data_IF_469807526728
#
_entry.id   IF_469807526728
#
_cell.length_a   1.000
_cell.length_b   1.000
_cell.length_c   1.000
_cell.angle_alpha   90.00
_cell.angle_beta   90.00
_cell.angle_gamma   90.00
#
_symmetry.space_group_name_H-M   'P 1'
#
loop_
_entity.id
_entity.type
_entity.pdbx_description
1 polymer ?
#
# COMPACT_ATOMS: atom_id res chain seq x y z
N UNK A 1 -1.67 23.43 -27.01
CA UNK A 1 -1.96 22.72 -26.18
C UNK A 1 -3.48 23.10 -24.93
N UNK A 2 -3.67 21.98 -24.41
CA UNK A 2 -4.62 21.85 -23.71
C UNK A 2 -4.27 22.03 -22.28
N UNK A 3 -4.62 23.37 -21.77
CA UNK A 3 -4.78 23.62 -20.71
C UNK A 3 -6.55 23.02 -20.14
N UNK A 4 -5.47 22.05 -19.33
CA UNK A 4 -6.41 21.11 -18.27
C UNK A 4 -7.06 22.28 -17.57
N UNK A 5 -8.17 23.19 -17.15
CA UNK A 5 -8.11 23.92 -16.24
C UNK A 5 -8.45 23.36 -15.27
N UNK A 6 -7.10 24.02 -14.07
CA UNK A 6 -7.49 23.11 -12.95
C UNK A 6 -8.03 23.89 -12.52
N UNK A 7 -9.34 23.76 -11.73
CA UNK A 7 -10.34 24.14 -10.81
C UNK A 7 -9.77 23.39 -9.21
N UNK A 8 -9.97 24.19 -8.30
CA UNK A 8 -10.08 23.31 -7.59
C UNK A 8 -10.97 22.40 -6.81
N UNK A 9 -12.28 22.71 -7.19
CA UNK A 9 -13.23 21.60 -6.80
C UNK A 9 -12.79 19.87 -7.86
N UNK A 10 -12.39 19.82 -8.59
CA UNK A 10 -11.59 18.98 -10.01
C UNK A 10 -10.56 18.32 -9.02
N UNK A 11 -9.65 19.01 -8.56
CA UNK A 11 -9.06 18.62 -7.65
C UNK A 11 -9.33 18.14 -6.19
N UNK A 12 -10.52 18.76 -5.49
CA UNK A 12 -10.52 18.01 -4.14
C UNK A 12 -11.54 17.02 -4.23
N UNK A 13 -12.55 16.78 -5.59
CA UNK A 13 -13.16 15.53 -6.07
C UNK A 13 -12.25 14.38 -6.28
N UNK A 14 -11.02 14.81 -7.09
CA UNK A 14 -10.30 14.00 -7.71
C UNK A 14 -9.53 13.27 -6.84
N UNK A 15 -8.68 14.08 -5.54
CA UNK A 15 -8.68 13.54 -4.37
C UNK A 15 -9.45 13.15 -3.30
N UNK A 16 -10.59 13.37 -3.16
CA UNK A 16 -11.18 13.17 -2.48
C UNK A 16 -11.91 11.28 -2.57
N UNK A 17 -11.75 11.48 -4.36
CA UNK A 17 -12.04 10.09 -4.96
C UNK A 17 -10.91 8.87 -4.93
N UNK A 18 -9.87 9.15 -5.01
CA UNK A 18 -8.26 8.38 -4.64
C UNK A 18 -7.94 7.92 -3.88
N UNK A 19 -8.02 9.14 -2.75
CA UNK A 19 -7.68 9.34 -1.33
C UNK A 19 -8.36 8.20 -0.59
N UNK A 20 -9.45 8.94 -0.23
CA UNK A 20 -10.49 8.49 0.80
C UNK A 20 -11.34 7.16 0.24
N UNK A 21 -11.18 6.98 -1.29
CA UNK A 21 -12.22 5.61 -0.93
C UNK A 21 -10.98 4.57 -1.63
N UNK A 22 -10.35 4.86 -2.51
CA UNK A 22 -9.58 3.50 -2.94
C UNK A 22 -8.33 3.70 -1.78
N UNK A 23 -7.98 4.39 -1.26
CA UNK A 23 -6.82 4.21 0.14
C UNK A 23 -7.40 4.05 1.20
N UNK A 24 -8.45 4.68 1.52
CA UNK A 24 -9.10 3.70 2.65
C UNK A 24 -9.78 3.04 3.01
N UNK A 25 -10.50 2.31 1.89
CA UNK A 25 -10.78 0.72 1.51
C UNK A 25 -9.87 -0.33 1.85
N UNK A 26 -8.72 0.38 0.80
CA UNK A 26 -7.07 -0.74 0.43
C UNK A 26 -6.75 -1.53 2.18
N UNK A 27 -6.33 0.03 3.23
CA UNK A 27 -5.96 -0.11 4.49
C UNK A 27 -7.01 -0.82 5.42
N UNK A 28 -8.35 -0.33 5.38
CA UNK A 28 -8.97 -1.38 6.15
C UNK A 28 -9.26 -2.59 5.61
N UNK A 29 -9.09 -2.86 4.40
CA UNK A 29 -9.54 -4.28 3.97
C UNK A 29 -8.58 -5.44 4.37
N UNK A 30 -6.98 -4.82 4.25
CA UNK A 30 -5.64 -5.37 4.92
C UNK A 30 -5.83 -5.63 6.17
N UNK A 31 -6.44 -4.24 6.72
CA UNK A 31 -6.10 -4.68 8.57
C UNK A 31 -7.03 -5.30 9.15
N UNK A 32 -8.43 -5.07 8.72
CA UNK A 32 -9.74 -6.61 8.64
C UNK A 32 -9.53 -7.68 8.78
N UNK A 33 -8.25 -7.98 7.60
CA UNK A 33 -7.85 -9.61 7.19
C UNK A 33 -7.07 -10.29 8.20
N UNK A 34 -5.66 -8.60 8.73
CA UNK A 34 -5.29 -9.13 9.53
C UNK A 34 -5.37 -9.30 10.83
N UNK A 35 -6.30 -8.79 11.25
CA UNK A 35 -7.40 -8.71 12.71
C UNK A 35 -7.95 -9.78 12.89
N UNK A 36 -8.49 -9.91 11.51
CA UNK A 36 -9.89 -11.37 11.42
C UNK A 36 -8.94 -12.54 11.82
N UNK A 37 -7.95 -12.79 11.00
CA UNK A 37 -7.38 -13.90 10.76
C UNK A 37 -5.52 -14.04 11.34
N UNK A 38 -5.43 -13.16 12.00
CA UNK A 38 -3.66 -13.38 12.44
C UNK A 38 -3.85 -12.62 13.88
N UNK A 39 -5.13 -12.22 14.70
CA UNK A 39 -5.20 -11.63 15.67
C UNK A 39 -4.46 -10.28 16.28
N UNK A 40 -4.47 -9.35 14.70
CA UNK A 40 -3.79 -8.52 14.51
C UNK A 40 -2.22 -8.09 14.42
N UNK A 41 -1.86 -8.91 14.43
CA UNK A 41 -0.16 -9.12 14.35
C UNK A 41 -0.01 -9.46 12.33
N UNK A 42 0.89 -8.25 12.17
CA UNK A 42 1.44 -8.95 10.66
C UNK A 42 1.70 -10.34 10.67
N UNK A 43 1.12 -11.16 9.97
CA UNK A 43 2.29 -12.44 9.41
C UNK A 43 3.12 -12.39 8.97
N UNK A 44 3.80 -13.55 9.44
CA UNK A 44 5.53 -13.90 9.03
C UNK A 44 5.29 -14.14 7.21
N UNK A 45 6.10 -13.29 6.20
CA UNK A 45 6.34 -13.77 5.18
C UNK A 45 6.71 -15.37 4.92
N UNK A 46 6.27 -16.13 3.75
CA UNK A 46 6.80 -17.52 3.23
C UNK A 46 7.58 -17.14 2.26
N UNK A 47 7.19 -18.30 1.11
CA UNK A 47 8.48 -18.21 -0.16
C UNK A 47 7.30 -17.24 -0.59
N UNK A 48 8.03 -16.46 -1.99
CA UNK A 48 7.33 -15.57 -3.12
C UNK A 48 7.31 -16.03 -4.10
N UNK A 49 6.31 -16.03 -5.10
CA UNK A 49 5.99 -16.34 -6.01
C UNK A 49 6.59 -14.92 -6.71
N UNK A 50 6.67 -15.66 -8.23
CA UNK A 50 6.94 -14.19 -9.75
C UNK A 50 5.92 -12.91 -9.22
N UNK A 51 4.47 -13.01 -8.58
CA UNK A 51 4.00 -11.90 -8.53
C UNK A 51 3.84 -11.30 -7.41
N UNK A 52 4.39 -11.46 -6.79
CA UNK A 52 5.29 -11.58 -4.89
C UNK A 52 6.73 -10.28 -5.44
N UNK A 53 7.33 -11.25 -6.03
CA UNK A 53 8.84 -10.37 -6.41
C UNK A 53 8.48 -9.58 -7.21
N UNK A 54 7.62 -9.16 -8.29
CA UNK A 54 7.13 -7.91 -8.85
C UNK A 54 6.58 -6.94 -8.29
N UNK A 55 5.83 -6.97 -7.12
CA UNK A 55 5.52 -6.24 -6.41
C UNK A 55 6.49 -5.49 -5.46
N UNK A 56 7.11 -6.30 -4.57
CA UNK A 56 8.68 -5.95 -4.13
C UNK A 56 9.53 -5.51 -4.92
N UNK A 57 10.13 -5.22 -5.88
CA UNK A 57 10.91 -4.92 -6.55
C UNK A 57 10.23 -3.44 -7.34
N UNK A 58 8.90 -3.32 -7.40
CA UNK A 58 8.55 -1.92 -7.67
C UNK A 58 8.12 -1.31 -6.42
N UNK A 59 7.73 -1.55 -5.13
CA UNK A 59 7.63 -0.71 -3.95
C UNK A 59 8.97 -0.71 -3.60
N UNK A 60 10.18 -1.59 -3.96
CA UNK A 60 11.93 -0.60 -3.58
C UNK A 60 12.06 0.43 -4.39
N UNK A 61 11.41 0.68 -5.70
CA UNK A 61 12.06 2.09 -6.79
C UNK A 61 10.89 2.71 -6.22
N UNK A 62 9.70 2.89 -6.23
CA UNK A 62 8.53 3.83 -6.05
C UNK A 62 9.43 5.04 -5.45
N UNK A 63 9.99 4.97 -4.05
CA UNK A 63 10.38 6.15 -3.12
C UNK A 63 11.20 6.66 -3.89
N UNK A 64 11.95 5.85 -4.76
CA UNK A 64 13.44 6.66 -5.27
C UNK A 64 12.95 7.09 -6.42
N UNK A 65 11.96 7.05 -7.17
CA UNK A 65 10.97 7.81 -8.10
C UNK A 65 10.55 8.69 -7.53
N UNK A 66 9.66 8.88 -6.80
CA UNK A 66 8.86 9.64 -6.49
C UNK A 66 9.51 11.00 -6.03
N UNK A 67 11.06 10.68 -5.16
CA UNK A 67 12.30 11.37 -4.54
C UNK A 67 12.80 12.49 -5.68
N UNK A 68 13.32 11.99 -7.03
CA UNK A 68 13.57 12.62 -7.77
C UNK A 68 12.82 13.19 -8.80
N UNK A 69 11.14 12.86 -8.97
CA UNK A 69 10.21 13.91 -9.52
C UNK A 69 9.67 14.88 -8.66
N UNK A 70 9.90 14.41 -7.32
CA UNK A 70 9.85 15.89 -6.09
C UNK A 70 11.09 17.17 -6.40
N UNK A 71 12.24 16.49 -6.82
CA UNK A 71 13.56 17.15 -6.94
C UNK A 71 13.43 18.10 -8.57
N UNK A 72 12.90 17.24 -9.46
CA UNK A 72 12.51 17.90 -10.35
C UNK A 72 10.87 19.18 -10.48
N UNK A 73 10.22 19.15 -9.41
CA UNK A 73 9.36 19.93 -9.17
C UNK A 73 7.98 19.22 -9.71
N UNK A 74 8.17 18.51 -10.22
CA UNK A 74 7.01 17.46 -10.75
C UNK A 74 6.11 16.70 -9.83
N UNK A 75 5.05 17.55 -8.97
CA UNK A 75 4.58 17.03 -7.93
C UNK A 75 2.87 16.19 -8.55
N UNK A 76 2.91 16.63 -9.39
CA UNK A 76 1.58 15.63 -9.48
C UNK A 76 1.98 14.31 -10.10
N UNK A 77 3.26 14.05 -11.03
CA UNK A 77 3.48 12.67 -11.31
C UNK A 77 3.83 11.97 -10.13
N UNK A 78 4.81 12.75 -9.49
CA UNK A 78 5.40 11.89 -7.61
C UNK A 78 4.00 11.65 -7.22
N UNK A 79 2.76 11.96 -7.28
CA UNK A 79 1.91 11.58 -6.32
C UNK A 79 0.63 10.70 -7.03
N UNK A 80 0.63 10.74 -8.68
CA UNK A 80 0.50 9.70 -9.73
C UNK A 80 1.00 8.54 -9.33
N UNK A 81 2.39 8.72 -9.28
CA UNK A 81 3.32 6.99 -9.31
C UNK A 81 3.03 6.77 -7.51
N UNK A 82 2.87 7.21 -6.55
CA UNK A 82 2.60 6.91 -5.69
C UNK A 82 1.19 5.94 -5.68
N UNK A 83 0.01 7.18 -6.16
CA UNK A 83 -1.09 6.15 -6.02
C UNK A 83 -1.34 4.74 -7.24
N UNK A 84 -0.33 5.24 -8.55
CA UNK A 84 -0.02 4.03 -9.36
C UNK A 84 0.37 2.79 -8.60
N UNK A 85 1.65 2.75 -6.99
CA UNK A 85 1.43 1.45 -6.62
C UNK A 85 0.43 1.11 -5.64
N UNK A 86 -0.60 1.65 -5.13
CA UNK A 86 -1.42 1.50 -4.40
C UNK A 86 -2.49 0.93 -5.23
N UNK A 87 -3.00 1.35 -6.57
CA UNK A 87 -3.49 0.80 -6.91
C UNK A 87 -3.06 -0.73 -7.63
N UNK A 88 -1.92 -0.68 -7.53
CA UNK A 88 -0.94 -2.18 -7.73
C UNK A 88 -1.15 -3.31 -6.72
N UNK A 89 -1.76 -2.65 -5.57
CA UNK A 89 -1.90 -3.53 -4.45
C UNK A 89 -2.94 -4.06 -4.38
N UNK A 90 -4.15 -3.01 -4.95
CA UNK A 90 -5.72 -3.37 -4.68
C UNK A 90 -5.50 -4.73 -5.76
N UNK A 91 -5.13 -4.80 -6.73
CA UNK A 91 -5.22 -5.94 -8.18
C UNK A 91 -4.72 -6.53 -7.39
N UNK A 92 -3.53 -6.43 -6.91
CA UNK A 92 -2.77 -7.97 -6.12
C UNK A 92 -3.57 -8.69 -5.01
N UNK A 93 -4.07 -8.14 -4.40
CA UNK A 93 -4.83 -8.80 -3.15
C UNK A 93 -6.24 -9.21 -3.65
N UNK A 94 -6.51 -8.66 -5.03
CA UNK A 94 -7.63 -9.50 -5.82
C UNK A 94 -7.09 -10.75 -6.52
N UNK A 95 -6.12 -10.55 -7.10
CA UNK A 95 -5.33 -11.53 -7.95
C UNK A 95 -5.27 -13.17 -6.96
N UNK A 96 -4.80 -12.82 -5.79
CA UNK A 96 -4.32 -13.66 -4.83
C UNK A 96 -5.24 -14.17 -3.84
N UNK A 97 -6.69 -12.97 -3.63
CA UNK A 97 -7.76 -13.65 -3.01
C UNK A 97 -7.48 -14.07 -1.45
N UNK A 98 -6.98 -13.69 -0.94
CA UNK A 98 -6.35 -14.49 0.20
C UNK A 98 -7.44 -14.96 1.69
N UNK A 99 -8.55 -14.03 1.18
CA UNK A 99 -9.77 -14.42 1.64
C UNK A 99 -10.70 -15.68 1.68
N UNK A 100 -10.21 -15.99 0.70
CA UNK A 100 -10.54 -17.56 -0.04
C UNK A 100 -9.46 -18.39 0.61
N UNK A 101 -8.12 -18.49 0.47
CA UNK A 101 -6.99 -19.15 0.72
C UNK A 101 -7.06 -19.68 2.22
N UNK A 102 -7.39 -18.78 3.22
CA UNK A 102 -7.62 -19.13 4.58
C UNK A 102 -8.78 -19.86 4.85
N UNK A 103 -9.69 -19.99 4.23
CA UNK A 103 -10.89 -21.00 4.45
C UNK A 103 -10.49 -22.17 4.09
N UNK A 104 -9.81 -22.34 3.13
CA UNK A 104 -9.65 -23.35 2.50
C UNK A 104 -9.03 -24.88 2.68
N UNK A 105 -7.45 -24.41 3.82
CA UNK A 105 -6.59 -25.34 4.12
C UNK A 105 -5.33 -24.70 4.94
N UNK A 106 -5.14 -25.31 5.79
CA UNK A 106 -3.93 -25.01 6.86
C UNK A 106 -2.27 -24.23 5.93
N UNK A 107 -2.41 -25.56 4.30
CA UNK A 107 -1.35 -25.04 3.69
C UNK A 107 -1.13 -24.02 2.82
N UNK A 108 -2.36 -23.69 2.40
CA UNK A 108 -3.18 -22.10 1.59
C UNK A 108 -2.63 -20.89 2.47
N UNK A 109 -2.97 -21.17 3.82
CA UNK A 109 -2.58 -20.09 5.11
C UNK A 109 -1.49 -19.37 4.73
N UNK A 110 -0.55 -19.98 4.68
CA UNK A 110 1.20 -19.19 4.63
C UNK A 110 1.13 -18.62 3.29
N UNK A 111 0.07 -18.58 2.43
CA UNK A 111 0.50 -17.83 1.25
C UNK A 111 0.03 -16.44 1.32
N UNK A 112 -1.41 -17.25 2.28
CA UNK A 112 -2.37 -15.71 2.17
C UNK A 112 -1.42 -15.06 3.81
N UNK A 113 -1.09 -15.43 4.37
CA UNK A 113 0.17 -15.10 5.12
C UNK A 113 1.22 -13.95 4.44
N UNK A 114 1.86 -14.48 3.31
CA UNK A 114 2.77 -13.87 2.70
C UNK A 114 1.87 -12.68 1.95
N UNK A 115 0.84 -12.74 1.52
CA UNK A 115 0.17 -11.54 0.59
C UNK A 115 -0.41 -11.17 1.57
N UNK A 116 -0.57 -10.88 2.93
CA UNK A 116 -1.11 -10.01 3.99
C UNK A 116 -0.06 -9.20 4.45
N UNK A 117 1.33 -10.01 4.30
CA UNK A 117 2.33 -9.31 5.09
C UNK A 117 2.92 -8.27 4.05
N UNK A 118 3.22 -8.73 2.77
CA UNK A 118 3.71 -7.68 2.06
C UNK A 118 2.88 -6.45 0.84
N UNK A 119 1.40 -6.82 1.37
CA UNK A 119 0.30 -6.09 1.23
C UNK A 119 0.13 -4.71 2.33
N UNK A 120 0.67 -5.58 3.35
CA UNK A 120 1.22 -4.06 4.90
C UNK A 120 2.27 -3.68 4.70
N UNK A 121 3.26 -3.97 4.15
CA UNK A 121 4.48 -3.54 4.37
C UNK A 121 4.56 -2.52 2.69
N UNK A 122 3.70 -2.46 1.69
CA UNK A 122 3.33 -1.72 0.78
C UNK A 122 2.86 -0.49 0.63
N UNK A 123 1.53 -0.62 1.67
CA UNK A 123 0.55 -0.22 2.28
C UNK A 123 1.68 0.92 3.13
N UNK A 124 2.66 0.67 3.83
CA UNK A 124 3.11 1.36 5.03
C UNK A 124 4.26 2.73 3.79
N UNK A 125 4.63 1.99 3.15
CA UNK A 125 5.91 2.64 1.97
C UNK A 125 4.65 3.62 1.62
N UNK A 126 3.38 4.11 0.93
CA UNK A 126 2.59 4.45 0.20
C UNK A 126 2.17 5.21 0.86
N UNK A 127 1.82 5.08 2.25
CA UNK A 127 1.58 5.99 3.42
C UNK A 127 2.34 6.81 4.00
N UNK A 128 4.23 6.43 3.74
CA UNK A 128 4.89 7.25 4.37
C UNK A 128 5.31 8.55 3.11
N UNK A 129 4.86 8.17 1.47
CA UNK A 129 5.10 8.72 0.72
C UNK A 129 3.71 9.58 0.47
N UNK A 130 2.71 9.05 0.72
CA UNK A 130 1.68 10.16 0.63
C UNK A 130 1.73 11.33 2.28
N UNK A 131 2.55 10.88 3.16
CA UNK A 131 2.45 11.73 4.76
C UNK A 131 2.70 13.53 4.14
N UNK A 132 3.44 13.91 2.93
CA UNK A 132 3.46 15.21 3.58
C UNK A 132 2.16 15.85 2.94
N UNK A 133 1.44 15.09 1.98
CA UNK A 133 0.12 15.72 1.56
C UNK A 133 -0.95 15.07 2.56
N UNK A 134 -1.03 14.15 3.35
CA UNK A 134 -2.40 13.91 4.26
C UNK A 134 -2.04 13.35 5.58
N UNK A 135 -1.13 14.64 6.70
CA UNK A 135 -0.32 13.62 7.60
C UNK A 135 -0.84 13.40 8.42
N UNK A 136 -2.16 13.80 9.26
CA UNK A 136 -2.88 13.06 9.92
C UNK A 136 -3.84 11.88 9.57
N UNK A 137 -4.04 12.19 8.20
CA UNK A 137 -4.87 10.09 8.22
C UNK A 137 -3.63 9.58 7.96
N UNK A 138 -2.06 9.60 7.42
CA UNK A 138 -1.34 8.72 7.21
C UNK A 138 -0.51 8.60 8.59
N UNK A 139 -0.44 9.36 9.39
CA UNK A 139 0.49 8.81 10.76
C UNK A 139 -0.91 7.72 11.52
N UNK A 140 -1.74 7.93 11.38
CA UNK A 140 -2.87 6.62 12.26
C UNK A 140 -3.13 5.92 11.58
N UNK A 141 -2.44 5.42 10.54
CA UNK A 141 -2.81 3.91 9.61
C UNK A 141 -0.84 3.63 10.20
N UNK A 142 0.27 4.51 9.59
CA UNK A 142 1.20 4.00 10.00
C UNK A 142 1.65 2.93 11.75
N UNK A 143 0.85 4.26 12.52
CA UNK A 143 0.86 3.78 13.76
C UNK A 143 0.21 2.48 14.06
N UNK A 144 -1.44 2.21 13.50
CA UNK A 144 -2.21 1.19 13.58
C UNK A 144 -1.32 -0.34 12.91
N UNK A 145 -0.54 0.04 11.74
CA UNK A 145 -0.15 -0.81 11.23
C UNK A 145 0.96 -0.91 11.78
N UNK A 146 1.87 -0.85 12.46
CA UNK A 146 2.97 -0.97 13.45
C UNK A 146 3.47 -1.84 14.49
N UNK A 147 4.10 -3.32 13.66
CA UNK A 147 3.93 -4.18 14.69
C UNK A 147 4.29 -4.28 15.73
N UNK A 148 3.86 -4.23 16.84
CA UNK A 148 4.24 -4.74 18.12
C UNK A 148 5.73 -5.56 18.80
N UNK A 149 6.21 -5.71 17.20
CA UNK A 149 7.81 -5.93 17.67
C UNK A 149 8.46 -5.41 15.94
N UNK A 150 9.39 -4.38 16.22
CA UNK A 150 10.07 -4.46 15.00
C UNK A 150 11.23 -5.64 14.58
N UNK A 151 10.30 -6.28 13.66
CA UNK A 151 10.48 -7.63 12.85
C UNK A 151 11.04 -6.74 11.62
N UNK A 152 12.23 -7.15 11.00
CA UNK A 152 12.64 -6.88 9.79
C UNK A 152 12.08 -6.45 8.34
N UNK A 153 11.35 -5.05 8.36
CA UNK A 153 10.96 -4.79 7.39
C UNK A 153 11.45 -5.33 6.05
N UNK A 154 10.60 -6.38 5.00
CA UNK A 154 11.31 -6.74 3.82
C UNK A 154 11.48 -5.41 2.76
N UNK A 155 11.53 -3.93 3.01
CA UNK A 155 11.88 -3.15 2.52
C UNK A 155 12.27 -1.84 3.07
N UNK A 156 13.76 -1.59 3.81
CA UNK A 156 14.25 -0.82 4.21
C UNK A 156 13.60 1.06 4.21
N UNK A 157 13.16 1.42 5.62
CA UNK A 157 13.15 2.77 5.68
C UNK A 157 13.87 3.51 4.90
N UNK A 158 12.97 4.61 4.24
CA UNK A 158 14.06 5.44 4.19
C UNK A 158 14.05 6.67 4.89
#
# INVERSE_FOLDING_TARGET
GMDASFTMDGFITRYNADLANDYGNLVNRVTMLIVKHFDGKIPKSGNYDDTDLKLIAEAKTTPQTVNTLIHELKIHDALETTLSLLRKINKYLEAKAPWKSIKEDDSQRGSAATTLALSADVLRIGSQLLNPVMPEKTTRLVTAAAPCSVQESLIPTF
#
